data_IF_921898559570
#
_entry.id   IF_921898559570
#
_cell.length_a   1.000
_cell.length_b   1.000
_cell.length_c   1.000
_cell.angle_alpha   90.00
_cell.angle_beta   90.00
_cell.angle_gamma   90.00
#
_symmetry.space_group_name_H-M   'P 1'
#
loop_
_entity.id
_entity.type
_entity.pdbx_description
1 polymer ?
#
# COMPACT_ATOMS: atom_id res chain seq x y z
N UNK A 1 2.29 -26.17 -9.86
CA UNK A 1 2.89 -25.43 -10.03
C UNK A 1 2.48 -25.12 -9.18
N UNK A 2 3.13 -24.94 -9.07
CA UNK A 2 2.89 -23.81 -8.16
C UNK A 2 3.11 -23.08 -8.13
N UNK A 3 2.50 -21.64 -8.34
CA UNK A 3 3.19 -20.39 -8.66
C UNK A 3 3.56 -19.74 -7.03
N UNK A 4 4.16 -18.65 -7.56
CA UNK A 4 4.33 -18.07 -6.16
C UNK A 4 3.66 -17.22 -5.43
N UNK A 5 2.91 -16.94 -4.22
CA UNK A 5 1.97 -16.55 -3.71
C UNK A 5 2.85 -15.11 -3.44
N UNK A 6 2.37 -14.19 -4.86
CA UNK A 6 2.70 -12.28 -4.41
C UNK A 6 2.86 -12.13 -2.68
N UNK A 7 3.52 -11.31 -2.71
CA UNK A 7 3.22 -10.50 -1.17
C UNK A 7 1.94 -9.42 -1.13
N UNK A 8 1.51 -9.67 0.15
CA UNK A 8 0.36 -8.95 -0.36
C UNK A 8 0.95 -7.13 0.02
N UNK A 9 0.36 -6.40 -0.58
CA UNK A 9 0.59 -5.13 -0.63
C UNK A 9 0.62 -4.62 1.05
N UNK A 10 -0.09 -5.20 2.01
CA UNK A 10 -0.18 -4.59 3.63
C UNK A 10 1.79 -5.14 3.83
N UNK A 11 1.70 -6.14 3.33
CA UNK A 11 3.46 -7.05 3.64
C UNK A 11 4.36 -5.92 3.36
N UNK A 12 4.22 -5.26 1.99
CA UNK A 12 4.97 -4.61 1.40
C UNK A 12 5.80 -3.34 2.01
N UNK A 13 3.65 -2.35 2.92
CA UNK A 13 4.06 -1.60 3.36
C UNK A 13 4.46 -1.17 4.84
N UNK A 14 4.26 -2.74 5.53
CA UNK A 14 5.06 -3.04 6.83
C UNK A 14 6.93 -3.47 6.42
N UNK A 15 6.97 -3.92 5.62
CA UNK A 15 8.69 -3.35 5.30
C UNK A 15 9.17 -2.29 5.21
N UNK A 16 8.51 -1.72 4.06
CA UNK A 16 8.56 -0.23 4.21
C UNK A 16 8.78 0.52 5.22
N UNK A 17 8.04 0.34 6.18
CA UNK A 17 7.82 1.04 7.64
C UNK A 17 8.72 1.05 8.43
N UNK A 18 9.08 -0.47 8.42
CA UNK A 18 10.41 -1.31 9.37
C UNK A 18 11.64 -0.52 8.84
N UNK A 19 11.85 -0.35 7.72
CA UNK A 19 13.16 0.27 6.75
C UNK A 19 13.29 1.48 7.04
N UNK A 20 12.34 2.21 7.25
CA UNK A 20 12.59 3.60 7.79
C UNK A 20 11.98 4.24 8.88
N UNK A 21 12.31 3.36 9.82
CA UNK A 21 12.05 3.32 10.76
C UNK A 21 11.10 4.10 11.87
N UNK A 22 9.72 4.01 11.04
CA UNK A 22 8.95 4.45 11.36
C UNK A 22 7.68 3.76 12.45
N UNK A 23 7.06 4.04 13.39
CA UNK A 23 6.20 3.41 14.19
C UNK A 23 5.14 2.90 13.68
N UNK A 24 4.32 2.22 13.73
CA UNK A 24 2.81 1.91 13.48
C UNK A 24 2.67 2.62 13.73
N UNK A 25 1.99 3.56 14.76
CA UNK A 25 1.15 4.77 14.81
C UNK A 25 1.46 5.90 13.93
N UNK A 26 2.98 5.61 13.97
CA UNK A 26 3.56 7.04 13.18
C UNK A 26 2.72 7.27 11.81
N UNK A 27 2.81 5.40 11.25
CA UNK A 27 2.55 5.67 10.01
C UNK A 27 0.94 5.65 9.33
N UNK A 28 -0.24 5.42 10.22
CA UNK A 28 -1.07 5.46 10.03
C UNK A 28 -1.96 6.27 10.87
N UNK A 29 -1.49 7.51 12.00
CA UNK A 29 -2.00 8.61 12.27
C UNK A 29 -2.68 9.37 11.10
N UNK A 30 -3.95 9.71 11.90
CA UNK A 30 -4.86 10.54 10.65
C UNK A 30 -5.48 9.93 9.53
N UNK A 31 -4.95 8.52 9.27
CA UNK A 31 -5.21 8.11 8.12
C UNK A 31 -6.13 6.83 8.57
N UNK A 32 -5.85 5.80 9.37
CA UNK A 32 -6.71 4.74 9.74
C UNK A 32 -6.57 4.23 11.52
N UNK A 33 -7.44 3.80 11.44
CA UNK A 33 -7.19 3.15 12.92
C UNK A 33 -6.34 2.51 13.39
N UNK A 34 -5.84 2.21 14.54
CA UNK A 34 -5.17 0.37 15.03
C UNK A 34 -5.39 -0.47 14.31
N UNK A 35 -6.86 -0.81 14.67
CA UNK A 35 -7.66 -1.88 14.74
C UNK A 35 -7.82 -1.63 13.45
N UNK A 36 -8.11 -0.87 12.09
CA UNK A 36 -8.24 -1.29 11.07
C UNK A 36 -7.02 -1.70 10.22
N UNK A 37 -5.87 -1.35 11.02
CA UNK A 37 -4.50 -1.72 9.94
C UNK A 37 -4.24 -2.81 10.67
N UNK A 38 -4.84 -3.28 11.89
CA UNK A 38 -4.26 -5.11 12.35
C UNK A 38 -5.40 -5.63 11.43
N UNK A 39 -6.34 -5.35 11.35
CA UNK A 39 -6.96 -5.97 10.02
C UNK A 39 -6.61 -6.27 8.98
N UNK A 40 -6.02 -5.20 8.24
CA UNK A 40 -5.54 -5.18 6.91
C UNK A 40 -4.25 -6.30 7.20
N UNK A 41 -3.34 -6.13 8.22
CA UNK A 41 -1.81 -7.20 8.44
C UNK A 41 -2.94 -8.33 8.40
N UNK A 42 -4.06 -8.93 8.90
CA UNK A 42 -4.55 -10.64 9.42
C UNK A 42 -5.63 -10.55 8.03
N UNK A 43 -5.14 -9.76 6.71
CA UNK A 43 -6.18 -9.93 5.82
C UNK A 43 -7.55 -10.30 5.78
N UNK A 44 -8.03 -9.34 7.02
CA UNK A 44 -9.41 -9.61 7.23
C UNK A 44 -10.23 -8.49 6.55
N UNK A 45 -9.67 -7.61 5.63
CA UNK A 45 -10.20 -6.52 4.92
C UNK A 45 -9.22 -6.41 3.84
N UNK A 46 -9.64 -5.34 3.19
CA UNK A 46 -9.01 -5.25 1.88
C UNK A 46 -8.52 -3.56 2.10
N UNK A 47 -7.66 -3.34 1.49
CA UNK A 47 -7.00 -2.02 1.88
C UNK A 47 -7.79 -1.25 0.28
N UNK A 48 -8.43 0.13 0.59
CA UNK A 48 -8.99 0.88 -0.59
C UNK A 48 -7.67 1.76 -0.60
N UNK A 49 -7.94 1.79 -2.10
CA UNK A 49 -7.07 2.76 -3.24
C UNK A 49 -6.78 4.06 -1.97
N UNK A 50 -7.22 4.81 -1.54
CA UNK A 50 -7.61 6.37 -1.23
C UNK A 50 -6.12 5.36 -0.19
N UNK A 51 -6.51 5.05 0.80
CA UNK A 51 -5.34 4.61 1.88
C UNK A 51 -3.82 3.89 1.51
N UNK A 52 -4.39 3.14 0.45
CA UNK A 52 -2.59 2.99 0.12
C UNK A 52 -2.16 3.78 -0.32
N UNK A 53 -2.36 4.80 -1.39
CA UNK A 53 -1.93 6.40 -1.25
C UNK A 53 -2.00 7.42 -0.44
N UNK A 54 -2.36 7.38 0.64
CA UNK A 54 -2.31 8.05 2.07
C UNK A 54 -1.10 7.09 2.63
N UNK A 55 -0.97 6.03 3.10
CA UNK A 55 0.23 5.41 3.48
C UNK A 55 1.72 5.09 2.83
N UNK A 56 1.51 5.07 1.63
CA UNK A 56 2.51 5.31 0.37
C UNK A 56 2.97 6.52 0.85
N UNK A 57 2.49 7.85 0.64
CA UNK A 57 3.35 9.54 0.94
C UNK A 57 3.68 8.91 1.99
N UNK A 58 3.05 8.95 2.94
CA UNK A 58 3.70 8.57 4.18
C UNK A 58 4.87 7.92 4.11
N UNK A 59 4.84 7.45 4.00
CA UNK A 59 6.21 6.32 3.65
C UNK A 59 7.29 7.31 2.55
N UNK A 60 6.65 8.23 2.06
CA UNK A 60 7.53 8.57 1.14
C UNK A 60 8.18 7.68 0.06
N UNK A 61 6.95 6.81 0.06
CA UNK A 61 7.59 6.10 -1.30
C UNK A 61 6.48 6.03 -2.36
N UNK A 62 6.87 5.69 -3.60
CA UNK A 62 6.99 5.56 -4.91
C UNK A 62 5.67 4.54 -5.22
N UNK A 63 4.61 4.72 -6.28
CA UNK A 63 4.28 3.57 -6.95
C UNK A 63 5.14 2.46 -7.51
N UNK A 64 5.98 2.33 -7.87
CA UNK A 64 7.67 2.03 -8.44
C UNK A 64 7.94 0.97 -7.27
N UNK A 65 7.67 1.75 -5.98
CA UNK A 65 8.57 0.97 -4.63
C UNK A 65 7.44 -0.01 -4.70
N UNK A 66 6.33 -0.05 -4.68
CA UNK A 66 5.23 -0.71 -4.63
C UNK A 66 5.14 -1.90 -5.46
N UNK A 67 5.21 -1.21 -6.51
CA UNK A 67 4.85 -2.09 -8.06
C UNK A 67 6.50 -3.86 -8.13
N UNK A 68 7.51 -2.76 -7.94
CA UNK A 68 9.05 -3.60 -8.05
C UNK A 68 9.01 -4.24 -6.87
N UNK A 69 8.38 -4.32 -6.06
CA UNK A 69 8.60 -5.00 -4.98
C UNK A 69 7.94 -6.61 -4.99
N UNK A 70 6.28 -6.39 -5.28
CA UNK A 70 5.16 -6.84 -5.19
C UNK A 70 4.74 -7.50 -7.09
N UNK A 71 4.77 -8.48 -6.92
CA UNK A 71 3.94 -9.16 -8.20
C UNK A 71 2.01 -9.05 -7.86
N UNK A 72 2.36 -7.96 -7.86
CA UNK A 72 0.35 -7.90 -7.79
C UNK A 72 -0.32 -8.03 -8.60
N UNK A 73 -1.57 -8.79 -8.46
CA UNK A 73 -2.42 -9.14 -9.76
C UNK A 73 -2.76 -7.90 -10.32
N UNK A 74 -3.06 -8.50 -11.64
CA UNK A 74 -3.13 -7.20 -12.60
C UNK A 74 -4.21 -6.22 -12.90
N UNK A 75 -5.34 -6.62 -11.99
CA UNK A 75 -6.70 -6.55 -11.65
C UNK A 75 -6.55 -5.11 -10.41
N UNK A 76 -5.20 -5.19 -9.65
CA UNK A 76 -5.02 -4.83 -8.48
C UNK A 76 -4.23 -3.33 -9.22
N UNK A 77 -3.51 -3.52 -9.75
CA UNK A 77 -2.64 -2.98 -10.34
C UNK A 77 -3.15 -2.10 -11.10
N UNK A 78 -4.22 -2.40 -11.91
CA UNK A 78 -5.06 -1.64 -12.91
C UNK A 78 -5.62 -0.63 -12.23
N UNK A 79 -6.26 -0.86 -10.95
CA UNK A 79 -7.53 -0.19 -10.05
C UNK A 79 -5.75 1.22 -9.73
N UNK A 80 -4.82 0.87 -9.27
CA UNK A 80 -3.72 1.84 -8.73
C UNK A 80 -3.45 2.41 -10.01
N UNK A 81 -2.65 1.85 -10.98
CA UNK A 81 -2.82 3.02 -12.19
C UNK A 81 -3.86 4.25 -12.71
N UNK A 82 -4.76 3.59 -12.89
CA UNK A 82 -5.87 4.47 -12.91
C UNK A 82 -6.08 5.54 -11.96
N UNK A 83 -6.32 5.19 -10.55
CA UNK A 83 -6.39 6.09 -9.78
C UNK A 83 -4.92 6.93 -9.86
N UNK A 84 -3.55 6.92 -10.00
CA UNK A 84 -2.75 7.37 -10.26
C UNK A 84 -2.57 8.31 -11.26
N UNK A 85 -2.77 7.73 -12.47
CA UNK A 85 -3.17 8.54 -13.48
C UNK A 85 -3.98 9.83 -13.56
N UNK A 86 -5.36 9.61 -12.84
CA UNK A 86 -6.35 10.67 -12.18
C UNK A 86 -5.89 11.66 -11.61
N UNK A 87 -4.56 11.47 -10.37
CA UNK A 87 -3.81 12.32 -9.35
C UNK A 87 -3.24 13.25 -10.55
N UNK A 88 -2.53 12.60 -11.30
CA UNK A 88 -1.56 13.38 -12.37
C UNK A 88 -1.87 13.61 -13.17
N UNK A 89 -2.73 13.66 -13.93
CA UNK A 89 -3.43 14.58 -14.75
C UNK A 89 -4.58 15.53 -13.65
N UNK A 90 -4.75 15.79 -12.99
CA UNK A 90 -5.06 16.73 -12.32
C UNK A 90 -4.20 18.19 -11.51
N UNK A 91 -3.16 17.63 -11.51
CA UNK A 91 -1.86 17.95 -11.01
C UNK A 91 -1.11 18.77 -12.19
N UNK A 92 -1.45 18.70 -13.32
CA UNK A 92 -0.60 19.40 -14.28
C UNK A 92 -1.24 20.46 -14.84
#
# INVERSE_FOLDING_TARGET
>A
LKYHKSPKIIEIIEQLRVTRNMTQKQLIDGIISPPTYTKLKNEQSHIQIATLLALATRLNASLDDLVDVSRLNNAFLSSIEKEYSKVVRLTR
#
